data_IF_725355542087
#
_entry.id   IF_725355542087
#
_cell.length_a   1.000
_cell.length_b   1.000
_cell.length_c   1.000
_cell.angle_alpha   90.00
_cell.angle_beta   90.00
_cell.angle_gamma   90.00
#
_symmetry.space_group_name_H-M   'P 1'
#
loop_
_entity.id
_entity.type
_entity.pdbx_description
1 polymer ?
#
# COMPACT_ATOMS: atom_id res chain seq x y z
N UNK A 1 17.51 -24.47 10.38
CA UNK A 1 17.53 -22.66 9.95
C UNK A 1 16.35 -22.91 9.94
N UNK A 2 15.51 -21.95 10.72
CA UNK A 2 14.15 -22.08 10.80
C UNK A 2 14.08 -20.31 9.85
N UNK A 3 13.34 -20.60 8.34
CA UNK A 3 12.81 -19.48 7.74
C UNK A 3 12.32 -18.48 9.03
N UNK A 4 12.59 -17.45 9.16
CA UNK A 4 11.63 -16.65 9.82
C UNK A 4 10.80 -16.48 9.19
N UNK A 5 9.27 -16.81 9.63
CA UNK A 5 8.15 -16.47 8.22
C UNK A 5 8.14 -15.23 8.27
N UNK A 6 8.41 -14.60 7.62
CA UNK A 6 7.82 -13.30 6.63
C UNK A 6 6.52 -13.25 6.61
N UNK A 7 5.61 -12.55 7.68
CA UNK A 7 4.40 -12.47 7.94
C UNK A 7 3.49 -11.60 6.80
N UNK A 8 4.44 -10.68 6.51
CA UNK A 8 4.14 -9.51 5.27
C UNK A 8 3.49 -10.83 3.59
N UNK A 9 4.51 -11.46 3.95
CA UNK A 9 4.68 -12.53 2.55
C UNK A 9 5.62 -11.44 1.86
N UNK A 10 6.24 -10.45 1.39
CA UNK A 10 7.18 -9.41 0.92
C UNK A 10 8.09 -10.79 0.09
N UNK A 11 8.90 -10.94 0.74
CA UNK A 11 9.81 -12.13 0.65
C UNK A 11 9.29 -13.37 -0.31
N UNK A 12 8.35 -13.91 -0.04
CA UNK A 12 7.94 -14.83 -0.92
C UNK A 12 7.17 -14.47 -2.27
N UNK A 13 6.50 -13.36 -2.59
CA UNK A 13 6.25 -12.49 -3.20
C UNK A 13 7.52 -12.08 -4.34
N UNK A 14 8.53 -11.93 -4.22
CA UNK A 14 10.00 -11.39 -4.94
C UNK A 14 10.53 -12.89 -5.06
N UNK A 15 9.97 -13.92 -4.96
CA UNK A 15 10.66 -15.57 -5.29
C UNK A 15 11.46 -15.58 -3.75
N UNK A 16 11.73 -15.28 -2.97
CA UNK A 16 13.16 -15.20 -2.07
C UNK A 16 14.38 -14.64 -1.84
N UNK A 17 14.05 -13.71 -3.27
CA UNK A 17 15.24 -12.64 -3.25
C UNK A 17 15.30 -11.73 -1.70
N UNK A 18 16.36 -11.57 -1.25
CA UNK A 18 16.25 -10.82 -0.07
C UNK A 18 16.76 -9.35 -0.90
N UNK A 19 17.56 -9.16 -1.55
CA UNK A 19 17.55 -7.82 -2.40
C UNK A 19 16.09 -7.11 -2.90
N UNK A 20 15.63 -8.05 -3.78
CA UNK A 20 14.25 -7.79 -4.07
C UNK A 20 13.47 -7.46 -3.12
N UNK A 21 13.28 -8.09 -2.11
CA UNK A 21 12.37 -8.05 -0.94
C UNK A 21 12.64 -6.89 0.27
N UNK A 22 13.81 -6.06 0.12
CA UNK A 22 14.73 -5.09 0.84
C UNK A 22 14.08 -4.07 -0.65
N UNK A 23 14.05 -4.12 -1.81
CA UNK A 23 13.87 -2.82 -2.44
C UNK A 23 12.16 -2.87 -2.60
N UNK A 24 11.44 -3.92 -2.54
CA UNK A 24 10.47 -3.56 -2.50
C UNK A 24 9.49 -2.98 -1.17
N UNK A 25 10.20 -3.23 -0.26
CA UNK A 25 10.16 -2.78 1.17
C UNK A 25 10.12 -1.05 1.27
N UNK A 26 11.51 -0.60 0.66
CA UNK A 26 11.28 0.99 0.44
C UNK A 26 10.50 1.53 -0.57
N UNK A 27 9.90 0.93 -1.74
CA UNK A 27 9.14 1.62 -2.34
C UNK A 27 7.69 1.39 -1.95
N UNK A 28 7.41 0.47 -1.41
CA UNK A 28 6.18 0.22 -0.07
C UNK A 28 6.13 1.62 0.64
N UNK A 29 7.39 1.83 1.58
CA UNK A 29 7.82 3.10 2.41
C UNK A 29 7.36 4.17 1.89
N UNK A 30 8.08 4.15 0.91
CA UNK A 30 7.49 5.86 -0.19
C UNK A 30 6.07 6.13 -0.88
N UNK A 31 5.33 4.68 -0.79
CA UNK A 31 4.29 4.59 -1.74
C UNK A 31 3.30 5.51 -0.26
N UNK A 32 3.53 4.62 1.30
CA UNK A 32 2.32 4.89 2.21
C UNK A 32 2.44 6.56 2.50
N UNK A 33 3.60 7.17 2.08
CA UNK A 33 4.07 8.32 3.06
C UNK A 33 3.25 9.45 1.43
N UNK A 34 3.66 9.06 0.47
CA UNK A 34 2.94 9.75 -0.78
C UNK A 34 1.73 9.54 -0.94
N UNK A 35 0.88 8.50 -0.79
CA UNK A 35 -0.40 8.10 -0.84
C UNK A 35 -1.58 9.31 -0.09
N UNK A 36 -2.42 9.85 -1.04
CA UNK A 36 -2.77 10.86 -0.33
C UNK A 36 -4.28 10.23 0.44
N UNK A 37 -4.65 8.75 -0.05
CA UNK A 37 -5.87 8.38 0.50
C UNK A 37 -5.50 7.09 2.00
N UNK A 38 -5.91 7.88 3.04
CA UNK A 38 -5.89 7.12 4.37
C UNK A 38 -5.86 5.43 4.53
N UNK A 39 -6.76 5.19 3.77
CA UNK A 39 -7.19 3.35 3.49
C UNK A 39 -5.83 2.77 2.85
N UNK A 40 -5.49 3.64 1.83
CA UNK A 40 -4.39 2.94 1.20
C UNK A 40 -3.06 2.88 1.84
N UNK A 41 -2.24 4.43 2.82
CA UNK A 41 -1.47 4.24 3.44
C UNK A 41 -1.98 3.29 4.86
N UNK A 42 -3.01 2.90 5.50
CA UNK A 42 -3.28 2.18 6.33
C UNK A 42 -2.71 0.80 5.84
N UNK A 43 -3.26 0.08 4.80
CA UNK A 43 -3.21 -1.13 4.09
C UNK A 43 -1.97 -1.52 3.57
N UNK A 44 -0.67 -0.36 2.92
CA UNK A 44 0.37 -0.45 3.15
C UNK A 44 1.36 -0.52 4.44
N UNK A 45 0.83 0.15 5.42
CA UNK A 45 1.48 -0.08 6.93
C UNK A 45 1.62 -1.11 7.42
N UNK A 46 0.22 -1.98 7.31
CA UNK A 46 0.11 -2.86 7.85
C UNK A 46 0.91 -3.75 7.12
N UNK A 47 1.36 -4.16 5.69
CA UNK A 47 2.04 -4.94 5.30
C UNK A 47 3.33 -4.82 5.63
N UNK A 48 3.30 -3.37 5.73
CA UNK A 48 5.13 -3.36 6.21
C UNK A 48 5.42 -3.96 7.46
N UNK A 49 4.38 -3.75 8.83
CA UNK A 49 4.42 -4.01 10.20
C UNK A 49 4.04 -5.53 10.21
N UNK A 50 3.99 -6.43 9.01
CA UNK A 50 3.68 -7.74 9.07
C UNK A 50 2.16 -7.61 9.88
N UNK A 51 1.81 -7.05 9.73
CA UNK A 51 0.11 -7.43 10.42
C UNK A 51 -1.14 -7.98 9.35
N UNK A 52 -0.36 -7.70 8.07
CA UNK A 52 -0.97 -8.44 6.75
C UNK A 52 -0.36 -8.74 5.65
N UNK A 53 -0.94 -9.92 5.06
CA UNK A 53 -0.19 -10.77 4.00
C UNK A 53 -0.30 -9.68 3.02
N UNK A 54 0.78 -9.39 1.96
CA UNK A 54 0.90 -8.95 0.47
C UNK A 54 -0.76 -9.37 -0.17
N UNK A 55 -1.06 -10.31 0.04
CA UNK A 55 -1.66 -11.33 -0.87
C UNK A 55 -2.65 -10.78 -0.60
N UNK A 56 -3.08 -10.81 0.50
CA UNK A 56 -4.61 -10.49 1.48
C UNK A 56 -5.15 -8.65 0.36
N UNK A 57 -4.06 -7.89 0.71
CA UNK A 57 -4.65 -6.54 0.15
C UNK A 57 -4.40 -6.66 -1.42
N UNK A 58 -3.60 -7.45 -1.97
CA UNK A 58 -4.27 -7.64 -3.24
C UNK A 58 -5.93 -7.81 -3.84
N UNK A 59 -6.82 -8.66 -2.78
CA UNK A 59 -7.88 -9.15 -2.86
C UNK A 59 -8.89 -7.94 -2.40
N UNK A 60 -8.19 -7.03 -2.12
CA UNK A 60 -9.71 -5.71 -1.14
C UNK A 60 -10.25 -4.90 -2.75
N UNK A 61 -11.06 -4.57 -2.69
CA UNK A 61 -11.95 -3.23 -3.94
C UNK A 61 -10.64 -2.26 -3.57
N UNK A 62 -10.05 -1.67 -2.66
CA UNK A 62 -9.29 -0.27 -2.40
C UNK A 62 -8.06 -0.55 -3.09
N UNK A 63 -8.15 -1.47 -2.76
CA UNK A 63 -6.36 -2.04 -4.00
C UNK A 63 -6.42 -1.98 -5.61
N UNK A 64 -7.93 -2.65 -5.66
CA UNK A 64 -8.60 -2.75 -7.29
C UNK A 64 -8.91 -1.25 -7.95
N UNK A 65 -9.42 -0.40 -6.69
CA UNK A 65 -9.88 0.93 -7.21
C UNK A 65 -8.10 1.55 -7.14
N UNK A 66 -7.64 1.58 -6.41
CA UNK A 66 -6.15 2.44 -6.82
C UNK A 66 -5.44 2.13 -7.90
N UNK A 67 -5.59 0.85 -8.20
CA UNK A 67 -4.61 -0.04 -9.46
C UNK A 67 -5.62 0.40 -10.78
N UNK A 68 -7.06 0.30 -10.40
CA UNK A 68 -7.50 1.11 -12.11
C UNK A 68 -7.46 2.33 -12.45
N UNK A 69 -7.13 3.35 -11.01
CA UNK A 69 -6.87 4.22 -12.07
C UNK A 69 -5.39 4.94 -11.99
N UNK A 70 -4.45 4.06 -11.45
CA UNK A 70 -2.72 4.04 -11.65
C UNK A 70 -2.57 3.67 -12.67
N UNK A 71 -3.11 2.38 -13.46
CA UNK A 71 -2.95 1.41 -14.66
C UNK A 71 -3.44 2.43 -15.90
N UNK A 72 -4.40 3.24 -15.58
CA UNK A 72 -4.75 4.00 -16.76
C UNK A 72 -3.57 5.73 -16.73
N UNK A 73 -3.02 5.78 -16.05
CA UNK A 73 -2.00 7.04 -16.10
C UNK A 73 -0.79 6.35 -16.33
N UNK A 74 -0.73 5.20 -16.16
CA UNK A 74 0.70 4.46 -16.84
C UNK A 74 0.65 4.38 -18.16
N UNK A 75 -0.92 3.67 -18.66
CA UNK A 75 -1.17 3.65 -20.08
C UNK A 75 -1.32 5.00 -20.84
N UNK A 76 -1.73 5.71 -20.62
CA UNK A 76 -1.35 6.96 -20.91
C UNK A 76 0.04 7.60 -21.17
N UNK A 77 0.30 7.66 -19.87
CA UNK A 77 1.92 8.17 -19.82
C UNK A 77 3.10 7.58 -20.67
N UNK A 78 2.79 5.52 -21.19
CA UNK A 78 3.66 4.84 -21.83
C UNK A 78 3.13 5.53 -23.57
N UNK A 79 1.69 5.83 -23.76
CA UNK A 79 1.72 6.33 -24.76
C UNK A 79 2.20 7.46 -25.27
N UNK A 80 2.68 7.87 -24.45
CA UNK A 80 3.72 9.40 -24.93
C UNK A 80 5.23 8.87 -24.82
N UNK A 81 5.19 8.22 -24.65
CA UNK A 81 6.57 7.53 -24.95
C UNK A 81 7.36 7.17 -26.77
N UNK A 82 8.33 7.57 -26.91
CA UNK A 82 8.67 7.06 -28.21
C UNK A 82 9.31 5.65 -28.21
N UNK A 83 9.87 5.28 -29.23
CA UNK A 83 10.10 3.67 -28.93
C UNK A 83 11.34 3.44 -28.27
N UNK A 84 12.17 4.40 -28.26
CA UNK A 84 13.63 4.30 -27.53
C UNK A 84 13.29 4.62 -26.13
N UNK A 85 12.30 5.77 -25.67
CA UNK A 85 12.06 5.81 -24.12
C UNK A 85 11.26 5.00 -23.80
N UNK A 86 10.34 4.12 -24.53
CA UNK A 86 9.86 2.58 -24.44
C UNK A 86 10.85 1.67 -24.00
N UNK A 87 11.69 1.54 -25.08
CA UNK A 87 12.68 0.55 -24.75
C UNK A 87 13.36 1.02 -23.02
N UNK A 88 13.57 1.72 -22.86
CA UNK A 88 14.39 2.42 -22.12
C UNK A 88 13.37 2.13 -20.45
N UNK A 89 12.39 2.18 -20.65
CA UNK A 89 11.57 1.80 -19.01
C UNK A 89 11.01 0.29 -19.47
N UNK A 90 11.64 -0.57 -20.53
CA UNK A 90 11.49 -2.27 -20.44
C UNK A 90 13.13 -2.37 -20.52
N UNK A 91 14.25 -1.89 -20.29
CA UNK A 91 15.76 -2.18 -19.82
C UNK A 91 15.74 -2.91 -18.77
N UNK A 92 15.64 -4.33 -18.50
CA UNK A 92 15.89 -5.38 -18.12
C UNK A 92 17.18 -5.08 -17.16
N UNK A 93 18.75 -4.34 -17.58
CA UNK A 93 20.26 -4.05 -17.59
C UNK A 93 19.94 -3.08 -16.61
N UNK A 94 18.96 -2.34 -16.58
CA UNK A 94 19.19 -1.03 -15.88
C UNK A 94 19.80 -0.96 -14.63
N UNK A 95 20.60 -0.32 -13.86
CA UNK A 95 21.23 -0.44 -12.61
C UNK A 95 20.16 -0.19 -11.94
N UNK A 96 20.41 -1.35 -10.41
CA UNK A 96 19.09 -1.19 -9.38
C UNK A 96 19.28 0.02 -8.62
N UNK A 97 18.60 0.17 -7.75
CA UNK A 97 17.98 1.29 -7.24
C UNK A 97 19.73 0.76 -6.18
N UNK A 98 20.18 1.93 -6.23
CA UNK A 98 21.53 1.81 -5.23
C UNK A 98 21.21 1.35 -3.66
N UNK A 99 21.79 0.70 -2.71
CA UNK A 99 21.57 -0.03 -0.90
C UNK A 99 21.21 1.49 -0.71
N UNK A 100 22.07 2.28 -1.06
CA UNK A 100 22.18 3.55 -0.01
C UNK A 100 20.84 4.72 -0.38
N UNK A 101 20.36 4.79 -1.75
CA UNK A 101 19.01 5.23 -2.11
C UNK A 101 18.18 4.39 -1.57
N UNK A 102 18.33 2.93 -1.62
CA UNK A 102 16.88 2.44 -0.65
C UNK A 102 16.53 2.25 0.45
N UNK A 103 17.79 2.24 1.43
CA UNK A 103 18.39 2.80 3.17
C UNK A 103 17.44 4.48 3.23
N UNK A 104 18.25 5.42 2.45
CA UNK A 104 17.45 6.91 2.46
C UNK A 104 15.69 6.46 2.31
N UNK A 105 15.15 5.30 1.68
CA UNK A 105 13.77 5.55 1.73
C UNK A 105 13.30 4.90 3.15
N UNK A 106 14.16 4.37 3.54
CA UNK A 106 13.82 3.13 4.74
C UNK A 106 13.49 3.99 5.90
N UNK A 107 13.63 4.83 5.93
CA UNK A 107 13.74 6.03 7.52
C UNK A 107 12.67 4.76 8.56
N UNK A 108 12.44 4.82 9.63
CA UNK A 108 11.85 4.47 10.45
C UNK A 108 10.20 4.61 10.39
N UNK A 109 9.49 4.02 9.31
CA UNK A 109 7.63 4.41 9.19
C UNK A 109 7.60 3.85 10.55
N UNK A 110 7.28 4.83 11.25
CA UNK A 110 6.33 4.97 12.84
C UNK A 110 4.68 4.62 12.23
N UNK A 111 4.18 4.28 12.39
CA UNK A 111 2.38 4.30 12.14
C UNK A 111 2.04 5.09 12.96
N UNK A 112 1.69 5.75 12.76
CA UNK A 112 0.60 6.65 13.33
C UNK A 112 -0.21 5.58 14.47
N UNK A 113 -0.15 5.95 15.92
CA UNK A 113 -0.62 5.02 16.40
C UNK A 113 -2.05 4.74 16.12
N UNK A 114 -2.65 3.57 16.06
CA UNK A 114 -4.25 3.76 15.37
C UNK A 114 -4.70 4.19 17.15
N UNK A 115 -6.00 4.34 16.80
CA UNK A 115 -6.88 4.81 18.13
C UNK A 115 -6.94 3.85 18.20
N UNK A 116 -6.93 2.87 19.95
CA UNK A 116 -7.09 1.77 20.18
C UNK A 116 -8.68 1.31 20.26
N UNK A 117 -9.02 0.64 19.97
CA UNK A 117 -10.42 -0.43 19.57
C UNK A 117 -11.21 -0.05 20.99
N UNK A 118 -11.37 1.51 21.08
CA UNK A 118 -12.44 0.79 22.19
C UNK A 118 -14.06 0.12 21.81
N UNK A 119 -13.27 -1.08 22.06
CA UNK A 119 -14.86 -2.04 22.32
C UNK A 119 -15.80 -1.79 23.61
N UNK A 120 -16.81 -1.57 23.00
CA UNK A 120 -18.19 -1.78 23.69
C UNK A 120 -18.30 -0.12 24.81
N UNK A 121 -19.35 0.47 24.47
CA UNK A 121 -20.38 0.62 24.73
C UNK A 121 -21.35 1.09 24.01
N UNK A 122 -22.19 0.07 23.99
CA UNK A 122 -24.04 -0.10 23.25
C UNK A 122 -24.45 0.95 23.64
N UNK A 123 -24.59 1.71 23.15
CA UNK A 123 -26.02 2.69 23.16
C UNK A 123 -26.02 3.20 21.39
N UNK A 124 -26.95 2.23 20.73
CA UNK A 124 -27.64 3.23 19.41
C UNK A 124 -28.35 3.23 20.18
N UNK A 125 -28.64 4.75 20.94
CA UNK A 125 -29.95 5.37 21.06
C UNK A 125 -30.87 5.35 19.95
N UNK A 126 -32.01 4.79 20.27
CA UNK A 126 -32.97 4.91 19.43
C UNK A 126 -33.26 6.10 18.70
N UNK A 127 -32.96 6.17 17.85
CA UNK A 127 -33.61 7.40 16.93
C UNK A 127 -35.06 7.03 16.59
N UNK A 128 -35.75 8.04 17.49
CA UNK A 128 -37.25 8.36 17.60
C UNK A 128 -37.22 9.16 16.16
N UNK A 129 -37.94 8.09 15.72
CA UNK A 129 -38.56 8.60 14.05
C UNK A 129 -39.76 9.20 14.54
N UNK A 130 -40.02 9.89 15.61
CA UNK A 130 -41.85 10.43 15.61
C UNK A 130 -41.95 11.84 15.49
N UNK A 131 -40.97 12.60 15.30
CA UNK A 131 -40.63 14.06 15.49
C UNK A 131 -40.57 14.82 13.94
N UNK A 132 -41.09 14.32 12.96
CA UNK A 132 -41.45 15.29 11.76
C UNK A 132 -42.75 15.43 11.54
N UNK A 133 -43.75 16.04 12.85
CA UNK A 133 -45.16 16.86 12.81
C UNK A 133 -44.59 18.64 12.48
N UNK A 134 -45.21 19.12 11.88
CA UNK A 134 -44.86 20.48 11.80
C UNK A 134 -44.26 20.84 10.77
N UNK A 135 -44.97 21.30 9.51
CA UNK A 135 -44.39 22.61 8.77
C UNK A 135 -46.08 23.00 8.50
N UNK A 136 -46.54 23.64 8.41
CA UNK A 136 -47.92 24.16 8.67
C UNK A 136 -48.49 24.35 7.17
#
# INVERSE_FOLDING_TARGET
MESGTDPSGITKLVGGNPDDARELRANLSLFARRADTPNVRRLVSDVLAGRRNVREVFRTPEFEQLVASRVANIEAGLDQLNDEERAEVWNQDRPRTSPEALESLRAPYDPPAEPADTKKATVWDEQDFSQNSYLR
#
